data_IF_085398876702
#
_entry.id   IF_085398876702
#
_cell.length_a   1.000
_cell.length_b   1.000
_cell.length_c   1.000
_cell.angle_alpha   90.00
_cell.angle_beta   90.00
_cell.angle_gamma   90.00
#
_symmetry.space_group_name_H-M   'P 1'
#
loop_
_entity.id
_entity.type
_entity.pdbx_description
1 polymer ?
#
# COMPACT_ATOMS: atom_id res chain seq x y z
N UNK A 1 32.77 -75.66 0.36
CA UNK A 1 32.20 -74.15 0.26
C UNK A 1 31.18 -73.98 1.57
N UNK A 2 30.82 -72.94 2.03
CA UNK A 2 29.67 -72.82 2.96
C UNK A 2 29.07 -71.60 2.02
N UNK A 3 28.30 -72.04 1.50
CA UNK A 3 26.85 -71.02 0.45
C UNK A 3 26.46 -69.76 1.88
N UNK A 4 26.39 -70.49 3.06
CA UNK A 4 25.43 -69.84 3.74
C UNK A 4 26.27 -68.57 4.46
N UNK A 5 26.88 -68.89 4.42
CA UNK A 5 28.13 -67.75 4.91
C UNK A 5 28.80 -66.82 4.07
N UNK A 6 28.46 -67.16 2.70
CA UNK A 6 27.99 -65.82 1.62
C UNK A 6 27.16 -65.52 1.43
N UNK A 7 26.07 -66.08 1.32
CA UNK A 7 24.88 -65.10 1.69
C UNK A 7 24.49 -64.32 2.87
N UNK A 8 24.94 -64.42 3.95
CA UNK A 8 24.45 -63.47 5.04
C UNK A 8 25.61 -62.66 5.00
N UNK A 9 27.05 -62.75 4.08
CA UNK A 9 27.62 -61.52 4.29
C UNK A 9 27.07 -60.69 3.07
N UNK A 10 26.49 -60.93 1.77
CA UNK A 10 25.67 -60.27 0.53
C UNK A 10 24.69 -59.51 1.29
N UNK A 11 23.83 -60.36 2.21
CA UNK A 11 22.62 -59.72 3.01
C UNK A 11 23.39 -58.80 3.53
N UNK A 12 24.02 -58.46 4.73
CA UNK A 12 24.92 -57.66 5.11
C UNK A 12 25.16 -56.29 4.76
N UNK A 13 25.84 -56.45 3.26
CA UNK A 13 26.36 -55.78 2.67
C UNK A 13 25.07 -54.65 1.99
N UNK A 14 24.23 -55.88 1.35
CA UNK A 14 22.89 -55.12 1.00
C UNK A 14 22.01 -54.17 2.42
N UNK A 15 21.97 -54.26 3.35
CA UNK A 15 21.44 -54.02 4.63
C UNK A 15 22.44 -52.13 4.30
N UNK A 16 23.84 -52.82 4.72
CA UNK A 16 24.28 -51.39 5.02
C UNK A 16 24.27 -50.13 3.82
N UNK A 17 24.17 -50.65 2.68
CA UNK A 17 24.05 -49.95 1.29
C UNK A 17 22.61 -49.38 1.01
N UNK A 18 21.81 -50.16 1.77
CA UNK A 18 20.24 -49.77 1.71
C UNK A 18 20.00 -48.84 2.62
N UNK A 19 20.43 -48.73 3.67
CA UNK A 19 20.43 -47.59 4.81
C UNK A 19 21.05 -46.19 4.59
N UNK A 20 22.17 -46.41 3.67
CA UNK A 20 23.25 -45.07 3.32
C UNK A 20 21.83 -44.36 2.32
N UNK A 21 21.07 -45.45 1.35
CA UNK A 21 20.06 -44.69 0.10
C UNK A 21 19.71 -44.14 1.25
N UNK A 22 18.84 -44.99 1.63
CA UNK A 22 17.79 -44.38 2.67
C UNK A 22 18.01 -42.46 3.26
N UNK A 23 19.17 -42.79 4.15
CA UNK A 23 19.41 -41.54 4.90
C UNK A 23 20.04 -40.43 3.23
N UNK A 24 20.44 -41.05 2.33
CA UNK A 24 20.49 -39.45 1.03
C UNK A 24 19.27 -39.36 1.13
N UNK A 25 18.64 -40.15 0.34
CA UNK A 25 17.20 -39.95 0.23
C UNK A 25 16.17 -38.86 0.78
N UNK A 26 16.54 -39.09 2.39
CA UNK A 26 15.63 -38.28 3.37
C UNK A 26 16.66 -36.74 3.22
N UNK A 27 17.92 -36.74 3.34
CA UNK A 27 18.75 -35.69 3.12
C UNK A 27 18.08 -34.72 1.90
N UNK A 28 18.03 -35.22 0.69
CA UNK A 28 17.44 -34.42 -0.38
C UNK A 28 16.35 -34.08 -0.58
N UNK A 29 15.25 -34.87 0.61
CA UNK A 29 13.59 -34.86 0.37
C UNK A 29 13.51 -33.25 0.97
N UNK A 30 14.29 -33.27 2.69
CA UNK A 30 14.33 -32.07 3.31
C UNK A 30 15.22 -31.40 2.85
N UNK A 31 16.35 -31.09 2.20
CA UNK A 31 16.28 -29.85 0.86
C UNK A 31 14.86 -29.49 0.25
N UNK A 32 14.24 -30.31 0.03
CA UNK A 32 13.88 -29.80 -1.57
C UNK A 32 12.06 -29.21 -0.68
N UNK A 33 11.92 -29.69 0.56
CA UNK A 33 10.76 -29.39 1.61
C UNK A 33 11.32 -27.68 2.13
N UNK A 34 12.44 -27.54 2.42
CA UNK A 34 12.95 -25.96 2.77
C UNK A 34 12.90 -25.20 1.69
N UNK A 35 13.32 -25.93 0.32
CA UNK A 35 13.64 -25.03 -0.84
C UNK A 35 12.02 -24.72 -1.20
N UNK A 36 11.10 -25.19 -1.37
CA UNK A 36 9.69 -25.08 -1.27
C UNK A 36 8.95 -24.30 -0.58
N UNK A 37 9.20 -23.94 0.91
CA UNK A 37 9.16 -23.44 1.97
C UNK A 37 9.19 -21.90 1.62
N UNK A 38 10.50 -21.72 1.42
CA UNK A 38 11.20 -20.38 1.17
C UNK A 38 10.16 -19.85 0.04
N UNK A 39 9.73 -20.29 -1.27
CA UNK A 39 9.17 -19.87 -2.22
C UNK A 39 7.60 -19.52 -1.99
N UNK A 40 7.20 -20.95 -0.93
CA UNK A 40 5.51 -20.41 -0.56
C UNK A 40 5.46 -19.08 0.24
N UNK A 41 6.58 -19.05 1.11
CA UNK A 41 6.65 -17.69 2.13
C UNK A 41 6.75 -16.52 1.25
N UNK A 42 7.46 -16.49 0.01
CA UNK A 42 7.54 -15.54 -0.82
C UNK A 42 6.20 -15.37 -1.61
N UNK A 43 5.70 -15.70 -1.81
CA UNK A 43 4.24 -16.16 -2.69
C UNK A 43 3.12 -15.45 -1.97
N UNK A 44 3.04 -15.86 -0.72
CA UNK A 44 2.66 -15.79 0.59
C UNK A 44 2.71 -13.60 0.59
N UNK A 45 3.37 -13.52 1.57
CA UNK A 45 4.46 -12.19 1.32
C UNK A 45 3.75 -11.24 0.03
N UNK A 46 3.95 -11.60 -1.25
CA UNK A 46 3.93 -11.17 -2.24
C UNK A 46 2.32 -10.65 -2.76
N UNK A 47 1.65 -11.67 -2.14
CA UNK A 47 -0.11 -11.70 -2.43
C UNK A 47 -0.67 -10.91 -0.81
N UNK A 48 -0.16 -11.26 -0.02
CA UNK A 48 -0.54 -10.11 1.02
C UNK A 48 -0.14 -8.71 0.77
N UNK A 49 1.06 -8.56 0.43
CA UNK A 49 1.28 -6.82 -0.33
C UNK A 49 0.39 -6.45 -1.07
N UNK A 50 -0.02 -7.29 -2.19
CA UNK A 50 -1.10 -6.41 -3.42
C UNK A 50 -2.20 -6.70 -2.24
N UNK A 51 -2.49 -7.15 -1.33
CA UNK A 51 -3.94 -7.22 -0.70
C UNK A 51 -4.31 -6.00 0.22
N UNK A 52 -3.09 -5.56 0.90
CA UNK A 52 -3.31 -4.46 1.96
C UNK A 52 -3.42 -3.13 1.06
N UNK A 53 -3.01 -2.92 -0.53
CA UNK A 53 -4.14 -1.74 -1.50
C UNK A 53 -5.00 -2.57 -2.64
N UNK A 54 -5.70 -3.17 -1.94
CA UNK A 54 -7.00 -3.36 -2.95
C UNK A 54 -8.14 -2.41 -2.78
N UNK A 55 -9.02 -2.55 -3.72
CA UNK A 55 -10.17 -1.56 -3.61
C UNK A 55 -10.90 -2.29 -2.47
N UNK A 56 -11.11 -1.23 -1.69
CA UNK A 56 -11.84 -1.27 0.01
C UNK A 56 -10.99 -2.07 0.98
N UNK A 57 -9.16 -1.83 1.01
CA UNK A 57 -8.50 -2.26 1.93
C UNK A 57 -8.25 -1.94 3.18
N UNK A 58 -7.65 -2.28 4.32
CA UNK A 58 -7.45 -1.53 5.16
C UNK A 58 -6.49 -0.39 5.20
N UNK A 59 -6.02 -0.15 4.28
CA UNK A 59 -5.39 1.26 3.68
C UNK A 59 -5.94 2.36 3.02
N UNK A 60 -7.12 1.93 2.48
CA UNK A 60 -8.16 2.87 2.26
C UNK A 60 -9.34 3.04 3.02
N UNK A 61 -9.74 2.07 4.01
CA UNK A 61 -9.76 3.11 5.49
C UNK A 61 -9.26 3.99 6.27
N UNK A 62 -8.28 3.48 6.63
CA UNK A 62 -7.55 4.69 7.76
C UNK A 62 -6.84 5.75 6.55
N UNK A 63 -6.55 5.89 5.51
CA UNK A 63 -6.59 6.92 4.70
C UNK A 63 -7.80 7.55 4.66
N UNK A 64 -9.14 7.21 4.88
CA UNK A 64 -10.54 7.60 4.79
C UNK A 64 -10.70 8.45 6.37
N UNK A 65 -10.68 7.35 7.32
CA UNK A 65 -10.42 8.17 8.67
C UNK A 65 -9.17 9.41 9.20
N UNK A 66 -8.41 9.06 8.71
CA UNK A 66 -7.00 10.04 8.75
C UNK A 66 -7.33 11.21 8.17
N UNK A 67 -7.99 11.15 7.14
CA UNK A 67 -8.58 12.79 6.38
C UNK A 67 -9.73 13.20 7.38
N UNK A 68 -10.67 12.41 7.58
CA UNK A 68 -11.84 12.85 8.29
C UNK A 68 -11.46 13.52 9.97
N UNK A 69 -10.27 12.96 10.18
CA UNK A 69 -9.89 13.57 11.38
C UNK A 69 -9.17 14.82 11.14
N UNK A 70 -8.66 14.75 10.07
CA UNK A 70 -7.48 16.31 10.14
C UNK A 70 -8.59 17.37 9.38
N UNK A 71 -9.93 16.87 8.82
CA UNK A 71 -11.05 17.56 8.58
C UNK A 71 -11.29 18.45 9.75
N UNK A 72 -11.82 17.57 10.46
CA UNK A 72 -12.42 18.09 12.25
C UNK A 72 -11.50 18.55 13.02
N UNK A 73 -10.45 18.78 13.00
CA UNK A 73 -9.29 19.63 13.66
C UNK A 73 -9.34 20.76 12.98
N UNK A 74 -9.62 20.80 11.84
CA UNK A 74 -9.10 21.83 11.06
C UNK A 74 -10.53 22.82 10.62
N UNK A 75 -11.41 22.07 11.19
CA UNK A 75 -12.72 22.60 10.40
C UNK A 75 -12.66 24.02 11.24
N UNK A 76 -12.58 24.64 12.43
CA UNK A 76 -12.66 26.13 12.59
C UNK A 76 -11.65 27.03 11.75
N UNK A 77 -10.64 26.72 11.35
CA UNK A 77 -9.66 27.13 10.69
C UNK A 77 -10.16 27.59 8.90
N UNK A 78 -11.02 26.59 8.80
CA UNK A 78 -11.74 26.44 7.14
C UNK A 78 -12.97 27.58 7.42
N UNK A 79 -13.59 27.28 8.41
CA UNK A 79 -14.77 28.23 9.08
C UNK A 79 -14.04 29.85 9.57
N UNK A 80 -13.24 29.81 10.12
CA UNK A 80 -12.50 31.19 10.17
C UNK A 80 -12.30 32.04 8.75
N UNK A 81 -10.98 31.39 8.10
CA UNK A 81 -11.28 31.61 6.29
C UNK A 81 -12.56 32.29 5.82
N UNK A 82 -13.32 31.00 5.50
CA UNK A 82 -14.12 31.43 4.63
C UNK A 82 -15.46 32.80 5.17
N UNK A 83 -15.48 32.39 6.55
CA UNK A 83 -16.15 33.79 7.15
C UNK A 83 -15.65 35.14 6.67
N UNK A 84 -14.16 35.26 6.64
CA UNK A 84 -13.27 36.33 6.74
C UNK A 84 -13.71 36.72 5.27
N UNK A 85 -13.53 35.42 4.20
CA UNK A 85 -13.55 36.16 2.59
C UNK A 85 -15.38 36.56 2.10
N UNK A 86 -16.53 35.91 3.29
CA UNK A 86 -17.49 36.09 2.74
C UNK A 86 -17.90 37.92 3.47
N UNK A 87 -17.30 38.21 4.80
CA UNK A 87 -17.20 39.44 5.29
C UNK A 87 -16.21 40.28 4.30
N UNK A 88 -15.85 39.80 3.56
CA UNK A 88 -15.31 41.34 2.29
C UNK A 88 -16.47 41.54 1.40
N UNK A 89 -17.29 40.46 1.51
CA UNK A 89 -18.82 40.52 0.27
C UNK A 89 -19.83 41.50 0.36
N UNK A 90 -19.83 41.00 2.22
CA UNK A 90 -21.25 41.49 2.79
C UNK A 90 -20.71 43.29 2.87
N UNK A 91 -19.73 43.39 3.37
CA UNK A 91 -19.02 45.30 3.17
C UNK A 91 -18.95 45.76 1.84
N UNK A 92 -18.81 45.13 0.81
CA UNK A 92 -18.49 45.52 -0.33
C UNK A 92 -20.38 45.69 -0.70
N UNK A 93 -21.23 45.26 -0.32
CA UNK A 93 -22.68 45.12 -0.56
C UNK A 93 -23.05 46.45 0.07
N UNK A 94 -22.43 46.41 1.32
CA UNK A 94 -22.94 47.45 2.33
C UNK A 94 -22.62 48.78 1.80
N UNK A 95 -21.63 49.23 1.35
CA UNK A 95 -21.27 50.25 0.52
C UNK A 95 -21.92 50.92 -0.55
N UNK A 96 -22.18 49.70 -1.47
CA UNK A 96 -23.52 49.83 -2.36
C UNK A 96 -25.07 50.69 -2.45
N UNK A 97 -24.74 51.77 -1.89
CA UNK A 97 -26.08 52.61 -1.65
C UNK A 97 -27.08 52.47 -2.99
N UNK A 98 -28.23 51.42 -2.82
CA UNK A 98 -29.33 51.91 -3.54
C UNK A 98 -28.73 51.22 -5.02
N UNK A 99 -27.86 50.16 -4.65
CA UNK A 99 -27.85 48.58 -5.98
C UNK A 99 -29.23 48.16 -6.14
N UNK A 100 -28.90 48.06 -7.51
CA UNK A 100 -29.98 47.48 -7.91
C UNK A 100 -29.92 45.53 -8.03
N UNK A 101 -30.93 45.23 -8.27
CA UNK A 101 -30.59 43.57 -8.32
C UNK A 101 -29.58 43.07 -9.40
N UNK A 102 -29.70 43.90 -10.13
CA UNK A 102 -28.93 43.32 -11.67
C UNK A 102 -27.55 43.87 -11.30
N UNK A 103 -27.22 44.74 -10.53
CA UNK A 103 -25.60 45.06 -10.14
C UNK A 103 -25.53 44.11 -9.00
N UNK A 104 -26.32 43.93 -8.31
CA UNK A 104 -26.09 42.95 -7.06
C UNK A 104 -25.40 41.43 -7.24
N UNK A 105 -26.09 41.02 -8.42
CA UNK A 105 -25.96 39.76 -9.27
C UNK A 105 -24.61 39.50 -9.73
N UNK A 106 -24.10 40.97 -10.61
CA UNK A 106 -22.89 40.76 -10.96
C UNK A 106 -22.40 41.09 -10.44
N UNK A 107 -22.37 41.80 -9.29
CA UNK A 107 -20.66 41.50 -8.62
C UNK A 107 -20.61 40.49 -7.58
N UNK A 108 -22.17 39.69 -7.18
CA UNK A 108 -21.90 38.36 -6.30
C UNK A 108 -21.47 37.04 -7.20
N UNK A 109 -22.06 37.09 -8.64
CA UNK A 109 -21.23 36.39 -9.92
C UNK A 109 -19.49 36.99 -9.77
N UNK A 110 -19.33 37.74 -9.96
CA UNK A 110 -17.73 38.35 -9.78
C UNK A 110 -17.13 38.17 -8.27
N UNK A 111 -17.70 38.76 -7.28
CA UNK A 111 -16.81 37.79 -6.16
C UNK A 111 -16.56 36.54 -5.93
N UNK A 112 -17.98 35.62 -6.48
CA UNK A 112 -17.63 34.35 -6.14
C UNK A 112 -16.57 33.98 -7.16
N UNK A 113 -16.07 34.25 -8.16
CA UNK A 113 -15.71 33.76 -8.58
C UNK A 113 -14.34 34.45 -8.93
N UNK A 114 -13.70 35.70 -8.49
CA UNK A 114 -12.37 35.81 -7.72
C UNK A 114 -12.24 34.92 -6.71
N UNK A 115 -12.86 35.13 -5.40
CA UNK A 115 -12.42 34.53 -4.59
C UNK A 115 -12.77 32.89 -4.30
N UNK A 116 -13.16 32.19 -5.17
CA UNK A 116 -12.83 31.16 -5.59
C UNK A 116 -11.46 30.17 -5.69
N UNK A 117 -10.76 31.72 -6.32
CA UNK A 117 -9.15 31.08 -6.05
C UNK A 117 -8.20 31.91 -5.39
N UNK A 118 -8.79 33.01 -4.27
CA UNK A 118 -8.24 33.47 -2.86
C UNK A 118 -8.48 32.61 -1.87
N UNK A 119 -9.52 32.01 -1.97
CA UNK A 119 -10.27 30.90 -0.61
C UNK A 119 -9.48 29.65 -1.10
N UNK A 120 -9.49 29.06 -2.11
CA UNK A 120 -8.58 28.49 -2.89
C UNK A 120 -6.53 28.17 -2.16
N UNK A 121 -6.44 29.41 -2.76
CA UNK A 121 -4.92 29.88 -1.89
C UNK A 121 -4.76 29.38 -0.42
N UNK A 122 -5.79 30.00 0.21
CA UNK A 122 -5.59 30.42 1.74
C UNK A 122 -6.33 28.86 1.93
N UNK A 123 -6.72 27.80 1.59
CA UNK A 123 -6.88 26.68 2.51
C UNK A 123 -6.22 25.47 1.72
N UNK A 124 -4.68 26.30 0.85
CA UNK A 124 -3.73 25.11 0.27
C UNK A 124 -3.00 24.45 1.01
N UNK A 125 -2.40 25.54 2.45
CA UNK A 125 -1.56 24.91 3.55
C UNK A 125 -2.16 24.49 4.96
N UNK A 126 -3.28 24.64 4.55
CA UNK A 126 -3.90 23.10 5.87
C UNK A 126 -3.35 21.75 6.04
N UNK A 127 -2.77 21.88 7.31
CA UNK A 127 -2.07 20.67 7.48
C UNK A 127 -2.86 19.12 7.80
N UNK A 128 -2.50 18.49 6.54
CA UNK A 128 -3.34 16.92 6.55
C UNK A 128 -2.07 15.99 7.92
N UNK A 129 -1.93 16.30 8.94
CA UNK A 129 -0.99 15.46 9.91
C UNK A 129 -1.19 14.10 10.12
N UNK A 130 -2.69 13.42 10.08
CA UNK A 130 -3.21 11.75 10.44
C UNK A 130 -3.17 11.36 9.18
N UNK A 131 -3.19 12.10 7.60
CA UNK A 131 -2.93 11.46 6.15
C UNK A 131 -1.80 11.15 6.33
N UNK A 132 -0.50 12.08 6.20
CA UNK A 132 1.15 11.61 6.69
C UNK A 132 1.40 10.68 7.14
N UNK A 133 1.22 10.59 8.79
CA UNK A 133 1.22 9.20 9.31
C UNK A 133 0.96 8.45 8.98
N UNK A 134 -0.31 8.09 8.66
CA UNK A 134 -0.99 6.75 7.74
C UNK A 134 -0.24 6.19 6.40
N UNK A 135 0.09 7.39 5.60
CA UNK A 135 1.34 7.75 4.61
C UNK A 135 2.63 7.14 4.87
N UNK A 136 2.82 7.42 5.54
CA UNK A 136 4.40 7.23 6.67
C UNK A 136 4.06 5.35 7.30
N UNK A 137 2.78 4.97 7.82
CA UNK A 137 3.13 3.77 8.15
C UNK A 137 2.75 2.92 6.58
N UNK A 138 2.77 2.97 5.61
CA UNK A 138 2.19 2.41 4.73
C UNK A 138 3.78 2.55 4.09
N UNK A 139 4.36 3.56 3.57
CA UNK A 139 5.90 3.27 3.18
C UNK A 139 6.60 2.49 3.88
N UNK A 140 6.92 2.25 5.63
CA UNK A 140 7.39 1.42 6.23
C UNK A 140 7.01 0.19 6.08
N UNK A 141 5.49 -0.36 6.06
CA UNK A 141 5.24 -1.53 5.70
C UNK A 141 5.46 -2.28 4.56
N UNK A 142 5.71 -1.20 3.35
CA UNK A 142 6.36 -1.61 1.94
C UNK A 142 8.09 -1.60 2.19
N UNK A 143 8.60 -0.81 3.23
CA UNK A 143 9.78 -1.59 2.79
C UNK A 143 10.15 -2.64 3.36
N UNK A 144 9.63 -3.22 4.73
CA UNK A 144 9.56 -4.17 5.56
C UNK A 144 9.29 -5.34 4.79
N UNK A 145 7.94 -5.37 4.27
CA UNK A 145 7.34 -6.42 2.67
C UNK A 145 8.33 -7.01 1.95
N UNK A 146 8.97 -5.62 1.44
CA UNK A 146 9.82 -5.57 0.13
C UNK A 146 11.44 -6.55 0.89
N UNK A 147 11.89 -6.18 2.22
CA UNK A 147 12.82 -6.71 3.20
C UNK A 147 12.70 -8.42 3.27
N UNK A 148 11.67 -8.77 3.27
CA UNK A 148 11.17 -10.23 3.81
C UNK A 148 10.95 -11.17 2.67
N UNK A 149 10.42 -10.10 1.12
CA UNK A 149 10.80 -10.71 -0.01
C UNK A 149 11.99 -11.15 -0.54
N UNK A 150 12.86 -10.15 -0.33
CA UNK A 150 14.26 -10.64 -0.36
C UNK A 150 14.79 -11.21 0.23
N UNK A 151 15.06 -11.75 1.26
CA UNK A 151 14.96 -12.87 2.42
C UNK A 151 14.93 -14.11 1.93
N UNK A 152 13.71 -14.17 1.86
CA UNK A 152 12.75 -15.31 1.44
C UNK A 152 13.55 -15.63 0.08
N UNK A 153 13.32 -14.73 -1.17
CA UNK A 153 14.09 -15.24 -2.30
C UNK A 153 15.84 -15.65 -1.99
N UNK A 154 16.79 -14.76 -1.13
CA UNK A 154 18.03 -14.91 -0.95
C UNK A 154 18.08 -16.31 -0.17
N UNK A 155 17.27 -16.57 0.86
CA UNK A 155 17.28 -18.33 1.04
C UNK A 155 17.21 -18.97 0.44
N UNK A 156 15.88 -19.08 -0.61
CA UNK A 156 15.95 -19.92 -1.95
C UNK A 156 17.03 -20.09 -2.49
N UNK A 157 17.99 -18.77 -3.12
CA UNK A 157 18.70 -18.94 -3.89
C UNK A 157 19.97 -19.48 -3.06
N UNK A 158 20.17 -19.51 -1.89
CA UNK A 158 21.63 -20.07 -1.01
C UNK A 158 22.48 -18.20 -1.08
N UNK A 159 21.85 -17.13 -1.53
CA UNK A 159 22.93 -16.57 -1.84
C UNK A 159 22.69 -15.18 -0.01
N UNK A 160 23.35 -14.34 0.09
CA UNK A 160 23.49 -13.26 1.50
C UNK A 160 22.30 -12.03 0.24
N UNK A 161 21.70 -11.41 1.60
CA UNK A 161 21.08 -10.79 1.12
C UNK A 161 22.16 -9.18 0.92
N UNK A 162 22.44 -8.64 -0.36
CA UNK A 162 23.37 -6.93 -0.25
C UNK A 162 21.89 -6.50 -0.11
N UNK A 163 22.58 -5.99 0.71
CA UNK A 163 22.00 -4.30 1.11
C UNK A 163 22.46 -3.46 0.00
N UNK A 164 21.57 -3.29 -1.42
CA UNK A 164 22.09 -2.38 -2.05
C UNK A 164 21.18 -1.00 -1.55
N UNK A 165 21.59 -0.07 -0.92
CA UNK A 165 21.41 1.04 -0.64
C UNK A 165 19.82 1.60 -1.83
N UNK A 166 18.79 1.43 -0.95
CA UNK A 166 17.49 1.36 -1.68
C UNK A 166 17.50 2.31 -2.19
N UNK A 167 17.69 2.56 -3.98
CA UNK A 167 16.95 3.39 -4.47
C UNK A 167 15.49 3.04 -4.58
N UNK A 168 14.58 3.70 -3.76
CA UNK A 168 13.39 4.22 -3.90
C UNK A 168 12.75 5.26 -4.72
N UNK A 169 12.12 4.64 -6.07
CA UNK A 169 10.72 5.77 -6.57
C UNK A 169 10.06 6.51 -6.10
N UNK A 170 10.21 6.71 -4.39
CA UNK A 170 9.50 7.62 -3.89
C UNK A 170 10.06 8.85 -2.87
N UNK A 171 9.98 9.89 -3.06
CA UNK A 171 10.45 10.74 -2.40
C UNK A 171 10.86 10.73 -1.14
N UNK A 172 12.60 10.63 -0.81
CA UNK A 172 13.29 10.22 0.38
C UNK A 172 12.55 11.43 1.58
N UNK A 173 11.59 10.35 1.88
CA UNK A 173 10.99 10.61 3.33
C UNK A 173 12.34 10.38 4.20
N UNK A 174 12.96 11.08 4.94
CA UNK A 174 14.04 11.40 5.86
C UNK A 174 13.67 10.00 6.90
N UNK A 175 13.42 9.56 6.97
CA UNK A 175 13.32 8.26 8.07
C UNK A 175 14.15 7.08 8.32
N UNK A 176 15.39 8.21 8.58
CA UNK A 176 16.71 7.26 9.05
C UNK A 176 16.00 6.24 10.09
N UNK A 177 15.95 4.84 9.10
CA UNK A 177 15.83 3.77 10.01
C UNK A 177 17.36 2.82 10.50
N UNK A 178 18.01 3.68 11.48
CA UNK A 178 19.25 2.57 12.12
C UNK A 178 18.70 2.24 13.40
N UNK A 179 19.15 0.69 13.22
CA UNK A 179 18.50 -0.10 14.64
C UNK A 179 18.95 0.18 15.79
N UNK A 180 18.06 0.07 17.19
CA UNK A 180 18.06 -0.05 18.20
C UNK A 180 17.25 0.61 18.98
N UNK A 181 16.40 0.10 19.91
CA UNK A 181 15.63 0.40 20.69
C UNK A 181 16.34 1.76 21.54
N UNK A 182 15.13 2.89 21.92
CA UNK A 182 14.87 2.99 23.30
C UNK A 182 13.68 3.77 23.24
N UNK A 183 12.82 3.77 24.13
CA UNK A 183 11.77 4.55 23.92
C UNK A 183 11.76 5.96 24.22
N UNK A 184 11.23 6.72 22.76
CA UNK A 184 11.18 8.01 23.19
C UNK A 184 10.46 8.40 21.73
N UNK A 185 9.56 8.74 21.73
CA UNK A 185 8.33 9.07 20.65
C UNK A 185 9.05 9.81 19.54
N UNK A 186 9.41 9.47 18.45
CA UNK A 186 10.35 9.75 17.45
C UNK A 186 9.17 11.59 17.12
N UNK A 187 9.65 12.24 16.91
CA UNK A 187 9.07 13.84 16.49
C UNK A 187 9.10 13.85 14.93
N UNK A 188 8.87 13.27 14.21
CA UNK A 188 8.84 13.01 12.78
C UNK A 188 9.42 14.38 12.35
N UNK A 189 10.63 15.03 12.03
CA UNK A 189 10.84 16.40 11.69
C UNK A 189 10.28 16.51 10.15
N UNK A 190 9.64 15.63 9.70
CA UNK A 190 9.28 15.83 7.94
C UNK A 190 7.55 16.84 8.27
N UNK A 191 8.22 18.08 7.63
CA UNK A 191 6.89 18.80 7.53
C UNK A 191 5.31 18.42 6.93
N UNK A 192 4.52 18.64 7.54
CA UNK A 192 3.01 18.02 7.50
C UNK A 192 2.89 18.28 5.81
N UNK A 193 2.52 17.16 5.53
CA UNK A 193 1.41 17.04 4.19
C UNK A 193 0.32 18.05 4.22
N UNK A 194 0.60 19.32 3.58
CA UNK A 194 -0.50 19.57 2.85
C UNK A 194 -1.27 19.50 1.83
N UNK A 195 -2.78 20.59 2.07
CA UNK A 195 -3.61 20.05 1.03
C UNK A 195 -3.17 19.97 -0.30
N UNK A 196 -2.39 21.23 -0.39
CA UNK A 196 -1.59 21.44 -2.15
C UNK A 196 -0.65 20.32 -2.49
N UNK A 197 -0.43 19.41 -1.69
CA UNK A 197 0.61 18.22 -1.82
C UNK A 197 -0.69 16.77 -1.98
N UNK A 198 -1.44 16.84 -1.40
CA UNK A 198 -2.99 16.27 -1.51
C UNK A 198 -3.10 16.17 -2.85
N UNK A 199 -3.79 17.47 -3.74
CA UNK A 199 -3.95 17.78 -4.28
C UNK A 199 -3.24 17.46 -5.97
N UNK A 200 -1.92 17.91 -5.40
CA UNK A 200 -0.77 17.66 -6.58
C UNK A 200 -0.88 16.23 -7.00
N UNK A 201 -1.38 15.48 -5.82
CA UNK A 201 -1.10 14.28 -6.21
C UNK A 201 -2.17 13.29 -7.14
N UNK A 202 -3.17 14.05 -6.47
CA UNK A 202 -4.22 12.96 -6.49
C UNK A 202 -4.91 13.70 -8.18
N UNK A 203 -4.14 15.19 -8.62
CA UNK A 203 -4.83 15.56 -9.77
C UNK A 203 -6.11 16.25 -9.78
N UNK A 204 -7.03 16.23 -8.68
CA UNK A 204 -8.00 16.62 -8.80
C UNK A 204 -8.10 18.29 -9.06
N UNK A 205 -8.13 18.39 -9.82
CA UNK A 205 -9.31 20.21 -10.33
C UNK A 205 -10.19 20.30 -9.82
N UNK A 206 -10.42 21.39 -9.30
CA UNK A 206 -11.42 21.85 -8.53
C UNK A 206 -11.69 23.30 -8.68
N UNK A 207 -13.11 23.69 -8.28
CA UNK A 207 -13.78 24.92 -7.44
C UNK A 207 -14.73 24.39 -6.35
N UNK A 208 -14.26 25.78 -5.51
CA UNK A 208 -15.05 25.25 -4.36
C UNK A 208 -16.34 26.09 -4.03
N UNK A 209 -16.89 26.74 -5.10
CA UNK A 209 -17.66 28.23 -5.33
C UNK A 209 -18.92 27.24 -6.47
N UNK A 210 -18.66 26.36 -7.10
CA UNK A 210 -19.26 25.73 -8.23
C UNK A 210 -20.83 25.54 -8.04
N UNK A 211 -21.54 25.15 -7.31
CA UNK A 211 -22.99 25.49 -6.78
C UNK A 211 -23.33 26.50 -6.54
N UNK A 212 -22.47 27.71 -5.85
CA UNK A 212 -23.17 28.75 -5.23
C UNK A 212 -23.44 29.94 -7.00
N UNK A 213 -22.39 29.62 -7.59
CA UNK A 213 -22.63 30.29 -8.85
C UNK A 213 -23.97 29.66 -9.68
N UNK A 214 -24.42 28.25 -9.52
CA UNK A 214 -25.73 27.73 -9.91
C UNK A 214 -26.67 27.65 -9.21
N UNK A 215 -26.30 28.52 -7.91
CA UNK A 215 -27.46 28.74 -6.99
C UNK A 215 -28.01 30.08 -7.26
N UNK A 216 -26.97 31.25 -7.70
CA UNK A 216 -27.00 32.49 -7.85
C UNK A 216 -28.08 32.26 -9.22
N UNK A 217 -27.47 31.42 -10.41
CA UNK A 217 -28.10 31.84 -11.76
C UNK A 217 -29.13 31.28 -11.24
N UNK A 218 -29.88 30.00 -10.99
CA UNK A 218 -31.01 29.63 -10.47
C UNK A 218 -32.01 30.35 -9.46
N UNK A 219 -31.57 31.26 -8.70
CA UNK A 219 -32.43 31.39 -7.88
C UNK A 219 -32.90 33.04 -8.53
N UNK A 220 -31.71 34.01 -9.30
CA UNK A 220 -32.16 34.96 -9.74
C UNK A 220 -33.02 35.00 -11.22
N UNK A 221 -33.39 33.60 -11.70
CA UNK A 221 -34.38 33.84 -12.61
C UNK A 221 -35.91 33.24 -12.48
N UNK A 222 -35.81 33.14 -10.60
CA UNK A 222 -37.41 32.44 -10.28
C UNK A 222 -37.81 33.53 -9.38
N UNK A 223 -37.08 34.86 -8.31
CA UNK A 223 -38.17 35.59 -7.67
C UNK A 223 -37.12 36.92 -8.11
N UNK A 224 -37.89 37.86 -9.25
CA UNK A 224 -37.95 39.16 -9.34
C UNK A 224 -38.83 39.90 -8.70
N UNK A 225 -39.90 39.35 -7.45
CA UNK A 225 -40.17 40.15 -6.35
C UNK A 225 -39.83 40.30 -4.88
N UNK A 226 -38.77 41.09 -4.24
CA UNK A 226 -38.63 40.48 -3.01
C UNK A 226 -39.42 40.76 -1.66
N UNK A 227 -39.45 40.73 -0.96
CA UNK A 227 -40.41 41.13 0.37
C UNK A 227 -39.16 40.63 1.59
N UNK A 228 -38.42 40.28 1.36
CA UNK A 228 -36.97 40.48 1.92
C UNK A 228 -36.06 41.37 2.42
N UNK A 229 -35.30 41.79 3.56
CA UNK A 229 -34.19 42.59 3.40
C UNK A 229 -32.80 41.84 3.22
N UNK A 230 -32.17 43.24 2.51
CA UNK A 230 -30.74 42.37 1.73
C UNK A 230 -30.34 42.35 2.91
N UNK A 231 -30.13 41.93 3.99
CA UNK A 231 -29.50 41.33 5.34
C UNK A 231 -29.88 40.34 5.15
N UNK A 232 -31.25 40.17 4.86
CA UNK A 232 -31.59 38.73 5.13
C UNK A 232 -30.95 37.60 4.47
N UNK A 233 -30.95 38.20 3.51
CA UNK A 233 -30.47 36.86 2.20
C UNK A 233 -29.04 36.99 2.45
N UNK A 234 -28.22 37.91 2.73
CA UNK A 234 -26.51 38.04 2.69
C UNK A 234 -26.40 36.90 3.85
N UNK A 235 -27.18 36.81 4.57
CA UNK A 235 -27.59 36.04 5.86
C UNK A 235 -27.39 34.46 5.39
N UNK A 236 -28.30 34.31 4.64
CA UNK A 236 -28.84 33.03 4.11
C UNK A 236 -27.69 32.84 2.82
N UNK A 237 -26.95 33.31 2.14
CA UNK A 237 -26.19 33.61 1.27
C UNK A 237 -24.66 33.12 2.51
N UNK A 238 -24.51 33.09 3.08
CA UNK A 238 -23.41 32.75 4.01
C UNK A 238 -23.39 31.57 4.59
N UNK A 239 -24.57 31.21 4.79
CA UNK A 239 -24.80 29.69 4.81
C UNK A 239 -24.85 28.76 4.26
N UNK A 240 -24.88 29.11 2.84
CA UNK A 240 -25.01 28.32 1.75
C UNK A 240 -23.33 28.57 1.05
N UNK A 241 -22.83 29.66 1.46
CA UNK A 241 -21.30 30.04 0.63
C UNK A 241 -20.46 28.98 2.01
N UNK A 242 -20.99 28.38 3.12
CA UNK A 242 -20.25 28.04 4.58
C UNK A 242 -19.85 26.93 4.44
N UNK A 243 -21.50 26.19 3.92
CA UNK A 243 -21.71 24.38 3.68
C UNK A 243 -21.18 24.18 2.37
N UNK A 244 -21.41 24.66 0.55
CA UNK A 244 -20.29 24.51 -0.10
C UNK A 244 -18.80 24.02 -0.03
N UNK A 245 -18.40 24.91 1.00
CA UNK A 245 -16.86 25.25 1.58
C UNK A 245 -16.46 23.30 2.20
N UNK A 246 -17.36 23.57 3.28
CA UNK A 246 -17.65 22.09 4.21
C UNK A 246 -17.66 20.88 2.77
N UNK A 247 -18.72 20.81 1.97
CA UNK A 247 -18.98 20.29 0.90
C UNK A 247 -18.05 19.75 0.00
N UNK A 248 -17.37 20.43 -0.51
CA UNK A 248 -15.73 20.94 -0.90
C UNK A 248 -14.88 19.15 -0.75
N UNK A 249 -14.32 19.25 0.58
CA UNK A 249 -13.71 18.63 0.99
C UNK A 249 -14.15 17.37 1.42
N UNK A 250 -15.64 16.65 1.01
CA UNK A 250 -16.14 15.69 0.58
C UNK A 250 -16.07 15.35 -0.27
N UNK A 251 -16.62 15.94 -1.41
CA UNK A 251 -15.90 15.58 -2.86
C UNK A 251 -14.71 15.37 -3.22
N UNK A 252 -13.70 15.86 -3.06
CA UNK A 252 -12.12 15.85 -3.05
C UNK A 252 -11.43 14.01 -2.00
N UNK A 253 -12.30 13.86 -1.31
CA UNK A 253 -11.74 13.01 -0.29
C UNK A 253 -12.05 11.41 -0.86
N UNK A 254 -12.77 10.98 -1.74
CA UNK A 254 -12.77 10.13 -2.70
C UNK A 254 -11.58 9.91 -3.97
N UNK A 255 -11.32 11.13 -4.24
CA UNK A 255 -10.49 11.18 -5.08
C UNK A 255 -8.89 11.24 -5.02
N UNK A 256 -9.01 12.01 -3.79
CA UNK A 256 -7.47 11.59 -3.09
C UNK A 256 -7.43 10.14 -2.29
N UNK A 257 -8.10 9.63 -1.92
CA UNK A 257 -8.06 8.33 -1.30
C UNK A 257 -7.74 7.05 -2.48
N UNK A 258 -8.30 7.08 -3.48
CA UNK A 258 -8.15 6.45 -4.34
C UNK A 258 -6.94 6.60 -5.63
N UNK A 259 -6.63 7.88 -5.83
CA UNK A 259 -5.22 7.95 -5.63
C UNK A 259 -3.67 7.41 -4.95
N UNK A 260 -4.28 7.98 -3.98
CA UNK A 260 -3.01 7.21 -2.92
C UNK A 260 -2.98 5.64 -2.85
N UNK A 261 -4.38 4.95 -3.17
CA UNK A 261 -4.43 3.82 -3.08
C UNK A 261 -3.75 3.09 -4.32
N UNK A 262 -4.14 3.85 -5.86
CA UNK A 262 -3.66 3.07 -6.78
C UNK A 262 -1.79 3.60 -6.56
N UNK A 263 -1.56 4.71 -6.13
CA UNK A 263 -0.03 4.76 -6.22
C UNK A 263 0.62 3.30 -5.63
N UNK A 264 0.09 3.32 -4.27
CA UNK A 264 0.80 2.68 -3.01
C UNK A 264 0.67 1.03 -3.52
N UNK A 265 -0.48 0.46 -4.30
CA UNK A 265 -0.85 -0.37 -5.47
C UNK A 265 0.29 -0.74 -6.38
N UNK A 266 0.68 0.36 -7.01
CA UNK A 266 1.42 0.12 -8.31
C UNK A 266 2.83 0.19 -7.79
N UNK A 267 3.80 0.74 -6.47
CA UNK A 267 4.44 0.59 -5.74
C UNK A 267 4.44 -1.08 -5.27
N UNK A 268 4.00 -1.27 -4.78
CA UNK A 268 3.34 -2.65 -4.10
C UNK A 268 4.01 -3.74 -5.33
N UNK A 269 3.54 -3.73 -6.53
CA UNK A 269 3.75 -5.03 -7.87
C UNK A 269 4.93 -4.36 -8.32
N UNK A 270 5.58 -3.29 -8.87
CA UNK A 270 6.50 -2.73 -9.22
C UNK A 270 8.09 -3.49 -8.05
N UNK A 271 7.55 -3.12 -7.15
CA UNK A 271 8.01 -4.05 -5.27
C UNK A 271 8.61 -5.30 -5.89
N UNK A 272 8.04 -5.98 -5.78
CA UNK A 272 7.45 -7.53 -6.42
C UNK A 272 8.01 -7.97 -7.63
N UNK A 273 8.34 -7.11 -8.42
CA UNK A 273 8.06 -7.39 -9.95
C UNK A 273 10.12 -7.17 -9.72
N UNK A 274 10.83 -6.15 -8.97
CA UNK A 274 11.59 -5.88 -8.99
C UNK A 274 12.61 -6.84 -8.04
N UNK A 275 12.15 -7.22 -6.80
CA UNK A 275 12.62 -8.28 -5.96
C UNK A 275 12.56 -10.07 -6.97
N UNK A 276 11.56 -10.14 -7.76
CA UNK A 276 11.61 -11.27 -8.75
C UNK A 276 13.19 -11.37 -9.92
N UNK A 277 13.04 -10.18 -10.37
CA UNK A 277 14.18 -9.85 -11.67
C UNK A 277 15.51 -9.59 -10.62
N UNK A 278 15.53 -9.58 -9.51
CA UNK A 278 16.84 -9.29 -8.85
C UNK A 278 17.64 -11.35 -8.60
N UNK A 279 16.64 -11.93 -8.21
CA UNK A 279 16.75 -13.06 -8.02
C UNK A 279 17.08 -13.87 -9.34
N UNK A 280 16.71 -13.51 -10.81
CA UNK A 280 15.85 -14.36 -11.51
C UNK A 280 16.67 -15.48 -12.32
N UNK A 281 18.24 -15.19 -11.96
CA UNK A 281 19.30 -16.20 -12.75
C UNK A 281 19.55 -17.33 -11.48
N UNK A 282 19.87 -16.84 -10.53
CA UNK A 282 20.27 -17.39 -8.92
C UNK A 282 18.93 -18.36 -8.87
N UNK A 283 17.83 -18.21 -8.77
CA UNK A 283 16.85 -18.72 -9.35
C UNK A 283 16.73 -19.36 -10.08
N UNK A 284 16.72 -19.91 -11.07
CA UNK A 284 17.03 -20.84 -12.08
C UNK A 284 17.94 -21.76 -12.00
N UNK A 285 18.97 -21.37 -11.64
CA UNK A 285 20.52 -22.22 -10.76
C UNK A 285 19.22 -23.16 -9.73
N UNK A 286 18.87 -22.71 -9.17
CA UNK A 286 18.51 -23.08 -8.02
C UNK A 286 16.82 -24.15 -8.19
N UNK A 287 16.38 -23.67 -8.98
CA UNK A 287 15.33 -24.61 -9.55
C UNK A 287 15.62 -25.81 -10.42
N UNK A 288 16.84 -25.54 -11.28
CA UNK A 288 17.80 -27.15 -11.63
C UNK A 288 18.31 -27.52 -10.63
N UNK A 289 18.91 -26.86 -9.42
CA UNK A 289 19.42 -28.05 -8.72
C UNK A 289 18.46 -28.88 -7.47
N UNK A 290 17.49 -27.83 -7.49
CA UNK A 290 16.11 -29.15 -6.62
C UNK A 290 15.41 -29.63 -7.79
N UNK A 291 15.55 -29.72 -9.06
CA UNK A 291 14.93 -31.28 -9.68
C UNK A 291 15.83 -31.80 -9.73
N UNK A 292 17.17 -31.67 -9.76
CA UNK A 292 18.14 -32.49 -9.71
C UNK A 292 17.69 -33.87 -8.20
N UNK A 293 17.54 -32.75 -6.80
CA UNK A 293 17.82 -33.62 -5.87
C UNK A 293 16.34 -34.20 -5.57
N UNK A 294 15.45 -33.80 -6.01
CA UNK A 294 14.21 -34.51 -6.26
C UNK A 294 14.48 -35.67 -7.14
N UNK A 295 14.98 -35.84 -7.97
CA UNK A 295 15.36 -37.19 -9.14
C UNK A 295 16.21 -37.83 -8.40
N UNK A 296 17.28 -37.14 -7.90
CA UNK A 296 18.37 -38.23 -6.74
C UNK A 296 17.31 -38.68 -5.50
N UNK A 297 16.60 -38.30 -5.01
CA UNK A 297 16.02 -38.72 -4.09
C UNK A 297 14.89 -39.92 -4.66
N UNK A 298 14.52 -39.74 -5.81
CA UNK A 298 13.35 -40.80 -6.54
C UNK A 298 14.10 -41.85 -6.37
N UNK A 299 15.04 -41.96 -7.23
CA UNK A 299 16.16 -42.95 -7.77
C UNK A 299 16.72 -43.60 -6.36
N UNK A 300 17.49 -42.85 -4.98
CA UNK A 300 17.64 -43.71 -4.08
C UNK A 300 16.48 -44.96 -3.41
N UNK A 301 15.13 -43.80 -3.21
CA UNK A 301 14.05 -44.42 -3.01
C UNK A 301 13.79 -46.04 -3.84
N UNK A 302 14.03 -46.08 -4.77
CA UNK A 302 14.03 -47.14 -5.74
C UNK A 302 14.78 -48.20 -5.55
N UNK A 303 16.19 -47.60 -5.82
CA UNK A 303 17.36 -48.35 -5.04
C UNK A 303 17.26 -49.06 -3.92
N UNK A 304 16.90 -48.49 -2.66
CA UNK A 304 16.52 -49.00 -1.63
C UNK A 304 15.35 -50.09 -1.56
N UNK A 305 14.44 -49.23 -2.09
CA UNK A 305 13.61 -51.01 -2.90
C UNK A 305 14.09 -52.02 -3.22
N UNK A 306 14.51 -52.07 -4.03
CA UNK A 306 15.43 -53.37 -5.02
C UNK A 306 16.27 -53.88 -3.99
N UNK A 307 17.32 -53.41 -3.25
CA UNK A 307 17.92 -53.80 -1.99
C UNK A 307 17.11 -54.54 -1.02
N UNK A 308 16.12 -54.02 -0.82
CA UNK A 308 15.29 -54.32 0.73
C UNK A 308 14.57 -56.44 -0.12
N UNK A 309 14.20 -56.10 -1.66
CA UNK A 309 13.63 -57.27 -2.44
C UNK A 309 15.01 -58.50 -2.68
N UNK A 310 16.18 -58.06 -2.70
CA UNK A 310 16.90 -58.70 -2.89
C UNK A 310 17.96 -59.77 -1.75
N UNK A 311 17.73 -59.04 0.00
CA UNK A 311 17.57 -59.42 0.79
C UNK A 311 16.15 -60.35 0.88
N UNK A 312 15.44 -60.09 0.35
CA UNK A 312 14.11 -60.71 0.68
C UNK A 312 14.42 -62.28 0.02
N UNK A 313 14.92 -62.28 -1.28
CA UNK A 313 15.17 -63.13 -2.20
C UNK A 313 16.52 -64.04 -1.56
N UNK A 314 17.50 -63.35 -0.95
CA UNK A 314 18.81 -64.03 -0.18
C UNK A 314 18.42 -64.73 1.08
N UNK A 315 17.22 -64.31 1.60
CA UNK A 315 16.28 -64.82 2.92
C UNK A 315 15.82 -66.37 2.69
N UNK A 316 15.17 -66.14 1.78
CA UNK A 316 14.63 -67.70 1.67
C UNK A 316 15.21 -68.68 0.40
N UNK A 317 16.42 -67.83 0.01
CA UNK A 317 17.45 -69.03 -0.52
C UNK A 317 18.14 -69.86 0.68
N UNK A 318 18.49 -68.87 1.13
CA UNK A 318 19.53 -69.70 2.37
C UNK A 318 18.73 -70.58 3.02
N UNK A 319 17.47 -70.70 3.20
CA UNK A 319 16.12 -71.90 3.86
C UNK A 319 16.76 -72.77 3.24
N UNK A 320 17.42 -72.83 2.17
CA UNK A 320 17.40 -74.17 0.85
C UNK A 320 18.77 -74.29 0.68
N UNK A 321 19.71 -73.86 1.56
CA UNK A 321 20.81 -74.05 1.61
C UNK A 321 21.11 -74.90 2.85
#
# INVERSE_FOLDING_TARGET
>A
MDCTRYCEQAQKKLDEAKEKLMEREKKFKNMVKDKKRFINDFETQAENLKYIYKKDSEFSKELVTAFDKDLEKTNDKIENISKLHFQKFRSRIKEMKGITTEQFNLEAEDFFRQENDLLKNDLLDLPFISVQKAVGESINALASARGDMKQCMALYCNTVCTSTKVKSNLPEAGFISESVCNDTTAVSTTPPIKLKDLLEQSQVHYSILKKIIIFLTGWFLKFPKWTRTIDEFLDELEKYFLADCHEYFTKIKPAIVESYRKKYSKTAEDDIEDVKKQFSEEKKAMDTLVKKWNKRAKRNKKKAKSYSDLIDTLEKQKVHL
#
